data_IF_285756202152
#
_entry.id   IF_285756202152
#
_cell.length_a   1.000
_cell.length_b   1.000
_cell.length_c   1.000
_cell.angle_alpha   90.00
_cell.angle_beta   90.00
_cell.angle_gamma   90.00
#
_symmetry.space_group_name_H-M   'P 1'
#
loop_
_entity.id
_entity.type
_entity.pdbx_description
1 polymer ?
#
# COMPACT_ATOMS: atom_id res chain seq x y z
N UNK A 1 5.45 -9.24 -5.56
CA UNK A 1 5.93 -9.90 -6.51
C UNK A 1 5.34 -9.31 -7.95
N UNK A 2 3.96 -9.54 -7.84
CA UNK A 2 3.46 -9.14 -9.43
C UNK A 2 3.84 -7.94 -10.28
N UNK A 3 4.42 -7.02 -9.83
CA UNK A 3 4.45 -5.43 -10.71
C UNK A 3 5.91 -5.65 -10.99
N UNK A 4 6.78 -6.17 -10.22
CA UNK A 4 8.20 -6.17 -10.80
C UNK A 4 8.46 -6.83 -12.58
N UNK A 5 7.77 -8.18 -12.21
CA UNK A 5 7.91 -8.97 -13.48
C UNK A 5 6.73 -8.10 -14.97
N UNK A 6 5.76 -7.19 -14.46
CA UNK A 6 5.04 -6.45 -15.66
C UNK A 6 5.90 -4.90 -15.89
N UNK A 7 7.09 -4.65 -15.07
CA UNK A 7 7.80 -3.65 -15.48
C UNK A 7 8.93 -4.23 -16.06
N UNK A 8 9.22 -5.42 -16.04
CA UNK A 8 10.38 -6.12 -16.30
C UNK A 8 9.57 -6.42 -17.77
N UNK A 9 8.69 -6.63 -18.04
CA UNK A 9 8.60 -7.66 -19.16
C UNK A 9 7.96 -6.41 -20.26
N UNK A 10 7.25 -5.17 -20.04
CA UNK A 10 7.09 -3.62 -20.68
C UNK A 10 8.55 -3.30 -21.03
N UNK A 11 9.22 -3.24 -20.36
CA UNK A 11 10.83 -2.81 -20.53
C UNK A 11 11.36 -3.67 -21.42
N UNK A 12 10.95 -5.27 -21.27
CA UNK A 12 12.30 -5.96 -22.46
C UNK A 12 11.58 -5.91 -23.80
N UNK A 13 10.19 -5.39 -23.98
CA UNK A 13 9.63 -5.56 -25.24
C UNK A 13 9.76 -4.16 -26.00
N UNK A 14 9.87 -3.27 -25.15
CA UNK A 14 10.41 -1.86 -25.58
C UNK A 14 11.76 -1.81 -25.87
N UNK A 15 12.55 -2.14 -25.13
CA UNK A 15 14.07 -2.26 -25.56
C UNK A 15 14.30 -2.73 -27.12
N UNK A 16 13.26 -3.61 -27.74
CA UNK A 16 13.59 -3.81 -28.94
C UNK A 16 13.36 -3.30 -29.96
N UNK A 17 12.71 -1.94 -29.95
CA UNK A 17 12.29 -1.12 -30.67
C UNK A 17 13.66 -0.02 -30.98
N UNK A 18 14.39 -0.04 -30.26
CA UNK A 18 15.64 0.32 -30.50
C UNK A 18 16.75 -0.03 -30.88
N UNK A 19 16.68 -1.43 -30.83
CA UNK A 19 17.65 -2.31 -31.53
C UNK A 19 17.46 -2.54 -32.89
N UNK A 20 16.79 -1.67 -33.73
CA UNK A 20 16.10 -2.01 -35.01
C UNK A 20 16.33 -0.54 -35.51
N UNK A 21 17.14 0.74 -34.85
CA UNK A 21 17.61 2.10 -35.47
C UNK A 21 19.51 2.16 -36.15
N UNK A 22 19.51 2.49 -37.17
CA UNK A 22 20.57 2.81 -37.15
C UNK A 22 21.26 3.76 -36.63
N UNK A 23 22.45 3.08 -35.82
CA UNK A 23 23.11 4.25 -34.71
C UNK A 23 23.65 5.42 -35.31
N UNK A 24 23.55 6.46 -34.69
CA UNK A 24 23.85 7.85 -35.25
C UNK A 24 23.05 8.73 -35.95
N UNK A 25 21.61 7.89 -36.19
CA UNK A 25 20.75 8.44 -37.20
C UNK A 25 19.65 9.43 -36.91
N UNK A 26 19.20 10.64 -37.86
CA UNK A 26 17.94 11.47 -37.02
C UNK A 26 16.71 10.17 -36.78
N UNK A 27 17.28 9.18 -37.00
CA UNK A 27 15.42 8.13 -36.74
C UNK A 27 16.11 7.31 -35.44
N UNK A 28 17.18 7.34 -35.01
CA UNK A 28 17.47 6.99 -33.63
C UNK A 28 16.96 7.89 -32.64
N UNK A 29 17.35 9.25 -32.70
CA UNK A 29 17.18 10.31 -31.59
C UNK A 29 15.52 10.16 -31.82
N UNK A 30 15.09 9.93 -32.73
CA UNK A 30 13.41 9.89 -32.89
C UNK A 30 12.92 9.01 -32.02
N UNK A 31 13.18 7.88 -32.72
CA UNK A 31 13.33 6.50 -31.98
C UNK A 31 13.06 6.26 -30.45
N UNK A 32 14.15 6.98 -30.11
CA UNK A 32 14.87 7.08 -28.31
C UNK A 32 13.84 8.15 -27.56
N UNK A 33 13.55 9.33 -28.45
CA UNK A 33 12.79 10.00 -27.47
C UNK A 33 11.57 9.28 -27.23
N UNK A 34 10.84 8.61 -28.93
CA UNK A 34 9.30 8.09 -28.69
C UNK A 34 9.48 7.25 -27.25
N UNK A 35 10.04 6.36 -27.75
CA UNK A 35 10.60 5.38 -26.38
C UNK A 35 10.57 5.36 -24.72
N UNK A 36 11.43 7.03 -24.74
CA UNK A 36 11.46 7.67 -23.26
C UNK A 36 10.33 7.70 -22.82
N UNK A 37 8.90 8.58 -24.06
CA UNK A 37 7.64 9.26 -23.82
C UNK A 37 7.04 7.89 -23.13
N UNK A 38 6.84 6.66 -24.32
CA UNK A 38 6.55 5.22 -23.85
C UNK A 38 6.42 4.92 -22.96
N UNK A 39 7.83 5.08 -22.12
CA UNK A 39 8.41 4.43 -21.20
C UNK A 39 7.16 4.93 -19.70
N UNK A 40 7.55 6.14 -20.26
CA UNK A 40 6.69 7.15 -19.15
C UNK A 40 5.33 6.91 -19.34
N UNK A 41 4.79 6.78 -19.82
CA UNK A 41 3.32 6.31 -20.08
C UNK A 41 2.89 5.22 -19.60
N UNK A 42 3.74 3.89 -19.84
CA UNK A 42 3.63 2.98 -19.04
C UNK A 42 3.89 2.70 -17.74
N UNK A 43 4.66 3.47 -16.69
CA UNK A 43 5.08 3.74 -15.50
C UNK A 43 4.11 4.43 -15.38
N UNK A 44 3.40 5.27 -15.26
CA UNK A 44 2.07 5.80 -15.15
C UNK A 44 0.95 5.63 -14.84
N UNK A 45 0.42 4.90 -16.07
CA UNK A 45 -0.46 3.55 -16.41
C UNK A 45 -0.13 2.41 -14.82
N UNK A 46 1.09 2.09 -14.76
CA UNK A 46 1.27 1.11 -13.53
C UNK A 46 0.70 1.71 -11.91
N UNK A 47 1.89 2.89 -11.95
CA UNK A 47 1.31 3.57 -10.66
C UNK A 47 -0.45 4.40 -10.36
N UNK A 48 -1.21 4.35 -11.71
CA UNK A 48 -2.21 4.44 -11.63
C UNK A 48 -3.20 3.27 -11.13
N UNK A 49 -3.02 1.81 -12.03
CA UNK A 49 -3.66 0.86 -11.58
C UNK A 49 -3.68 0.23 -10.13
N UNK A 50 -1.49 0.90 -9.33
CA UNK A 50 -1.53 0.50 -8.35
C UNK A 50 -2.23 1.40 -7.37
N UNK A 51 -2.59 2.48 -7.73
CA UNK A 51 -3.48 3.49 -6.44
C UNK A 51 -4.89 2.90 -6.72
N UNK A 52 -5.56 2.54 -8.20
CA UNK A 52 -6.89 1.71 -8.07
C UNK A 52 -6.37 0.62 -7.17
N UNK A 53 -6.18 -0.28 -7.26
CA UNK A 53 -6.11 -1.49 -5.57
C UNK A 53 -5.76 -0.78 -4.81
N UNK A 54 -5.42 -0.09 -4.15
CA UNK A 54 -4.96 0.34 -2.97
C UNK A 54 -6.19 1.07 -2.22
N UNK A 55 -6.84 2.07 -3.41
CA UNK A 55 -8.41 2.55 -2.74
C UNK A 55 -9.12 1.67 -3.20
N UNK A 56 -9.55 0.40 -3.46
CA UNK A 56 -10.44 -0.49 -3.42
C UNK A 56 -10.41 -1.27 -2.33
N UNK A 57 -9.13 -1.37 -1.87
CA UNK A 57 -8.74 -2.08 -0.75
C UNK A 57 -9.24 -1.26 0.52
N UNK A 58 -9.40 -0.17 0.56
CA UNK A 58 -9.61 0.58 1.62
C UNK A 58 -11.14 0.79 1.56
N UNK A 59 -11.90 0.80 0.53
CA UNK A 59 -13.21 1.03 -0.07
C UNK A 59 -13.75 -0.40 0.39
N UNK A 60 -12.99 -1.47 0.95
CA UNK A 60 -13.58 -2.49 1.42
C UNK A 60 -13.33 -3.05 2.90
N UNK A 61 -12.08 -2.27 3.41
CA UNK A 61 -12.46 -2.18 4.74
C UNK A 61 -13.12 -1.24 5.72
N UNK A 62 -13.35 0.28 4.63
CA UNK A 62 -14.30 1.24 5.51
C UNK A 62 -16.03 0.40 4.93
N UNK A 63 -16.37 -0.65 4.61
CA UNK A 63 -17.86 -1.16 4.80
C UNK A 63 -17.97 -1.98 6.27
N UNK A 64 -16.42 -2.54 6.56
CA UNK A 64 -16.28 -3.40 7.59
C UNK A 64 -15.74 -3.15 8.98
N UNK A 65 -15.02 -1.59 8.84
CA UNK A 65 -15.09 -0.81 10.68
C UNK A 65 -16.11 0.01 10.30
N UNK A 66 -16.45 0.24 11.75
CA UNK A 66 -17.52 1.66 12.53
C UNK A 66 -16.52 2.01 13.19
N UNK A 67 -16.59 3.69 12.81
CA UNK A 67 -16.29 4.56 14.07
C UNK A 67 -17.13 5.00 15.36
N UNK A 68 -16.58 4.96 16.22
CA UNK A 68 -17.76 4.99 17.10
C UNK A 68 -17.76 6.83 17.66
N UNK A 69 -16.08 7.06 17.66
CA UNK A 69 -16.47 9.24 17.23
C UNK A 69 -15.27 9.69 16.48
N UNK A 70 -16.12 10.88 15.89
CA UNK A 70 -15.78 11.26 14.62
C UNK A 70 -15.54 10.26 13.28
N UNK A 71 -16.24 10.76 12.48
CA UNK A 71 -16.21 10.31 11.16
C UNK A 71 -14.13 10.30 10.82
N UNK A 72 -13.51 9.47 10.96
CA UNK A 72 -12.30 8.74 10.27
C UNK A 72 -12.31 8.69 8.76
N UNK A 73 -11.94 9.80 8.16
CA UNK A 73 -11.92 9.52 6.47
C UNK A 73 -10.94 8.54 6.17
N UNK A 74 -11.38 6.80 6.35
CA UNK A 74 -10.21 5.95 6.06
C UNK A 74 -9.64 5.94 4.66
N UNK A 75 -10.66 6.37 3.59
CA UNK A 75 -10.05 6.53 2.08
C UNK A 75 -9.23 7.73 1.92
N UNK A 76 -8.81 8.10 1.63
CA UNK A 76 -7.71 8.44 1.08
C UNK A 76 -6.83 8.27 0.12
N UNK A 77 -6.18 9.07 -0.95
CA UNK A 77 -5.92 9.38 -2.09
C UNK A 77 -3.92 8.67 -2.13
N UNK A 78 -3.70 9.18 -0.89
CA UNK A 78 -2.67 9.06 -0.37
C UNK A 78 -2.13 8.07 0.77
N UNK A 79 -3.24 7.31 1.07
CA UNK A 79 -3.15 5.98 2.31
C UNK A 79 -3.46 4.68 1.76
N UNK A 80 -2.57 3.75 1.93
CA UNK A 80 -1.94 2.10 1.38
C UNK A 80 -2.22 1.99 2.78
N UNK A 81 -2.90 0.26 3.12
CA UNK A 81 -2.90 -0.28 4.00
C UNK A 81 -1.34 -1.25 3.53
N UNK A 82 -0.25 -1.15 4.49
CA UNK A 82 0.87 -2.04 4.79
C UNK A 82 0.76 -3.10 5.56
N UNK A 83 -0.05 -3.65 6.47
CA UNK A 83 -0.18 -4.68 7.10
C UNK A 83 -1.37 -4.38 7.89
N UNK A 84 -1.88 -6.09 8.16
CA UNK A 84 -3.23 -6.26 9.22
C UNK A 84 -3.05 -7.16 10.19
N UNK A 85 -3.92 -7.75 11.03
CA UNK A 85 -3.77 -9.17 11.64
C UNK A 85 -4.44 -8.79 13.17
N UNK A 86 -4.53 -9.96 13.87
CA UNK A 86 -5.08 -10.44 14.75
C UNK A 86 -4.43 -9.68 15.50
N UNK A 87 -4.03 -9.39 17.13
CA UNK A 87 -3.47 -9.25 18.20
C UNK A 87 -3.80 -9.50 19.35
N UNK A 88 -2.96 -9.53 20.32
CA UNK A 88 -3.47 -10.11 21.41
C UNK A 88 -2.75 -8.59 22.72
N UNK A 89 -3.80 -7.22 22.89
CA UNK A 89 -3.09 -6.51 24.23
C UNK A 89 -2.92 -7.21 24.93
N UNK A 90 -1.57 -6.88 25.56
CA UNK A 90 -1.67 -7.11 27.28
C UNK A 90 -1.51 -5.76 27.62
N UNK A 91 -2.48 -5.91 29.03
CA UNK A 91 -2.37 -4.13 29.50
C UNK A 91 -1.72 -5.00 31.06
N UNK A 92 -0.61 -4.30 31.70
CA UNK A 92 -0.48 -4.75 32.92
C UNK A 92 -0.94 -3.59 34.34
N UNK A 93 -1.93 -3.61 34.74
CA UNK A 93 -2.52 -2.82 35.76
C UNK A 93 -1.48 -3.10 37.00
N UNK A 94 -1.15 -2.29 37.96
CA UNK A 94 -0.48 -2.24 39.31
C UNK A 94 -1.94 -2.29 39.95
N UNK A 95 -2.32 -3.39 40.71
CA UNK A 95 -2.93 -3.77 41.92
C UNK A 95 -2.95 -3.09 42.76
N UNK A 96 -1.58 -3.33 43.74
CA UNK A 96 -1.36 -2.20 45.00
C UNK A 96 0.54 -2.15 44.90
N UNK A 97 0.33 -0.60 45.32
CA UNK A 97 2.00 -0.01 45.19
C UNK A 97 2.27 -0.76 46.58
N UNK A 98 1.60 -1.23 47.52
CA UNK A 98 2.30 -1.79 49.10
C UNK A 98 3.24 -3.10 48.60
N UNK A 99 2.88 -3.88 47.18
CA UNK A 99 3.45 -5.38 47.32
C UNK A 99 3.55 -5.45 45.44
N UNK A 100 3.71 -4.35 44.95
CA UNK A 100 4.13 -4.13 43.65
C UNK A 100 3.11 -6.02 42.67
N UNK A 101 1.81 -5.79 43.09
CA UNK A 101 1.31 -6.73 42.30
C UNK A 101 0.79 -6.40 41.34
N UNK A 102 0.94 -6.92 40.16
CA UNK A 102 0.84 -6.57 38.51
C UNK A 102 -0.43 -8.18 38.22
N UNK A 103 -1.23 -7.29 37.84
CA UNK A 103 -2.71 -8.34 36.82
C UNK A 103 -2.44 -7.82 35.78
N UNK A 104 -2.03 -9.36 34.91
CA UNK A 104 -1.87 -8.88 33.25
C UNK A 104 -3.23 -9.37 33.17
N UNK A 105 -3.70 -8.23 32.46
CA UNK A 105 -5.26 -9.02 31.53
C UNK A 105 -4.62 -8.44 29.56
N UNK A 106 -5.75 -9.30 28.87
CA UNK A 106 -5.28 -9.54 27.65
C UNK A 106 -6.57 -9.47 26.67
N UNK A 107 -6.64 -8.91 26.01
CA UNK A 107 -7.49 -8.37 25.33
C UNK A 107 -7.70 -8.48 23.81
N UNK A 108 -8.07 -9.23 22.78
CA UNK A 108 -7.97 -9.55 21.24
C UNK A 108 -8.26 -8.12 20.57
N UNK A 109 -7.15 -8.14 19.69
CA UNK A 109 -7.87 -5.84 18.72
C UNK A 109 -7.25 -6.93 17.62
N UNK A 110 -7.31 -6.24 16.57
CA UNK A 110 -7.45 -6.10 14.86
C UNK A 110 -6.98 -4.91 14.56
N UNK A 111 -5.07 -5.31 14.45
CA UNK A 111 -4.31 -3.96 13.74
C UNK A 111 -4.61 -3.79 12.01
N UNK A 112 -4.58 -2.32 12.00
CA UNK A 112 -4.73 -2.09 10.25
C UNK A 112 -3.31 -1.34 11.06
N UNK A 113 -2.70 -1.12 9.74
CA UNK A 113 -1.18 -0.49 10.06
C UNK A 113 -1.03 0.43 8.26
N UNK A 114 -1.31 1.48 8.48
CA UNK A 114 -1.70 1.98 6.91
C UNK A 114 0.08 3.15 7.06
N UNK A 115 0.13 3.77 6.04
CA UNK A 115 1.46 4.37 6.04
C UNK A 115 1.90 5.73 6.55
N UNK A 116 0.54 6.38 6.96
CA UNK A 116 -0.09 7.61 7.75
C UNK A 116 -0.53 7.39 8.94
N UNK A 117 -0.95 5.79 9.73
CA UNK A 117 -1.78 6.05 10.86
C UNK A 117 -1.71 4.55 10.62
N UNK A 118 -2.31 4.11 12.49
CA UNK A 118 -2.58 3.14 12.78
C UNK A 118 -4.29 3.11 13.30
N UNK A 119 -4.92 2.36 13.13
CA UNK A 119 -6.05 1.81 13.55
C UNK A 119 -6.20 0.56 14.47
N UNK A 120 -6.49 0.21 15.54
CA UNK A 120 -7.09 -0.58 16.35
C UNK A 120 -8.65 -1.11 16.50
N UNK A 121 -8.92 -2.00 15.99
CA UNK A 121 -10.75 -2.15 15.72
C UNK A 121 -10.94 -3.54 16.95
N UNK A 122 -11.87 -3.53 17.73
CA UNK A 122 -12.63 -4.34 18.19
C UNK A 122 -13.64 -5.52 17.77
N UNK A 123 -14.16 -6.69 17.74
CA UNK A 123 -15.28 -7.35 17.41
C UNK A 123 -16.31 -6.65 18.40
N UNK A 124 -17.33 -5.83 17.50
CA UNK A 124 -18.29 -5.64 18.16
C UNK A 124 -19.16 -7.16 18.96
N UNK A 125 -19.55 -7.01 20.29
CA UNK A 125 -20.29 -8.16 20.61
C UNK A 125 -21.74 -8.29 20.07
#
# INVERSE_FOLDING_TARGET
>A
SDTSDVDAFSASRLQNILKRTLQGSRDEATATKAFNQLKKLVKECNASVQSMKRTEELIHLNKKIHFESKIFPLISQSRWLVKHGELVEVDMQLVSTLAAKFKLSTKMVYLHLFNDCLLLSRRKE
#
